data_IF_522653209048
#
_entry.id   IF_522653209048
#
_cell.length_a   1.000
_cell.length_b   1.000
_cell.length_c   1.000
_cell.angle_alpha   90.00
_cell.angle_beta   90.00
_cell.angle_gamma   90.00
#
_symmetry.space_group_name_H-M   'P 1'
#
loop_
_entity.id
_entity.type
_entity.pdbx_description
1 polymer ?
#
# COMPACT_ATOMS: atom_id res chain seq x y z
N UNK A 1 0.99 14.23 -11.45
CA UNK A 1 0.25 12.93 -10.69
C UNK A 1 -1.08 12.33 -11.18
N UNK A 2 -0.47 10.96 -11.49
CA UNK A 2 -2.48 10.58 -12.29
C UNK A 2 -2.73 9.74 -10.96
N UNK A 3 -3.90 9.94 -10.94
CA UNK A 3 -4.78 9.21 -9.54
C UNK A 3 -5.94 7.84 -10.47
N UNK A 4 -5.57 6.96 -10.07
CA UNK A 4 -6.06 6.11 -10.68
C UNK A 4 -7.46 5.68 -9.11
N UNK A 5 -8.72 4.85 -9.64
CA UNK A 5 -9.47 4.66 -8.55
C UNK A 5 -10.12 3.45 -9.05
N UNK A 6 -10.18 2.36 -8.10
CA UNK A 6 -11.03 1.14 -8.56
C UNK A 6 -11.87 1.14 -7.59
N UNK A 7 -12.84 0.28 -7.78
CA UNK A 7 -13.89 -0.43 -6.63
C UNK A 7 -14.13 -1.89 -6.80
N UNK A 8 -14.01 -2.70 -5.96
CA UNK A 8 -14.17 -3.96 -5.91
C UNK A 8 -15.47 -4.29 -5.27
N UNK A 9 -16.24 -5.40 -4.65
CA UNK A 9 -17.16 -6.16 -3.78
C UNK A 9 -16.01 -6.93 -3.43
N UNK A 10 -16.10 -6.87 -2.20
CA UNK A 10 -15.23 -7.83 -0.86
C UNK A 10 -16.23 -8.04 -0.25
N UNK A 11 -15.90 -9.38 0.93
CA UNK A 11 -16.19 -9.34 1.91
C UNK A 11 -16.01 -9.13 3.14
N UNK A 12 -16.99 -8.34 3.72
CA UNK A 12 -16.70 -7.71 5.35
C UNK A 12 -16.53 -8.77 6.06
N UNK A 13 -15.42 -8.62 6.87
CA UNK A 13 -15.11 -9.58 8.11
C UNK A 13 -15.80 -9.09 9.15
N UNK A 14 -16.90 -10.25 9.58
CA UNK A 14 -18.15 -10.17 10.67
C UNK A 14 -17.62 -10.33 12.03
N UNK A 15 -16.74 -10.43 12.91
CA UNK A 15 -16.52 -11.06 13.99
C UNK A 15 -17.22 -10.38 14.89
N UNK A 16 -18.14 -11.14 16.31
CA UNK A 16 -18.52 -10.32 17.20
C UNK A 16 -17.18 -9.39 18.06
N UNK A 17 -16.02 -9.74 18.11
CA UNK A 17 -14.99 -8.70 18.58
C UNK A 17 -14.68 -7.32 17.57
N UNK A 18 -14.88 -7.82 16.17
CA UNK A 18 -14.46 -6.40 15.37
C UNK A 18 -15.93 -5.90 15.13
N UNK A 19 -17.25 -6.18 15.08
CA UNK A 19 -18.19 -5.20 15.63
C UNK A 19 -18.78 -4.67 16.85
N UNK A 20 -17.96 -5.44 17.84
CA UNK A 20 -17.90 -4.85 19.55
C UNK A 20 -16.44 -3.24 19.37
N UNK A 21 -15.60 -3.54 19.14
CA UNK A 21 -14.39 -2.42 18.98
C UNK A 21 -14.30 -1.72 18.13
N UNK A 22 -14.64 -2.03 16.55
CA UNK A 22 -14.11 -1.55 15.59
C UNK A 22 -15.49 -1.04 14.31
N UNK A 23 -16.26 -1.30 14.81
CA UNK A 23 -17.64 -0.91 14.16
C UNK A 23 -18.11 0.34 13.54
N UNK A 24 -17.47 1.18 14.16
CA UNK A 24 -17.41 2.48 13.72
C UNK A 24 -16.37 3.03 13.30
N UNK A 25 -15.20 2.28 12.97
CA UNK A 25 -13.81 2.85 12.72
C UNK A 25 -13.49 2.68 11.03
N UNK A 26 -13.29 3.75 10.35
CA UNK A 26 -12.95 3.97 9.31
C UNK A 26 -11.90 3.48 8.92
N UNK A 27 -11.43 2.03 8.45
CA UNK A 27 -10.22 0.83 8.23
C UNK A 27 -10.19 1.30 6.72
N UNK A 28 -8.55 1.71 6.48
CA UNK A 28 -7.82 1.55 5.64
C UNK A 28 -6.48 0.42 5.35
N UNK A 29 -6.34 -0.08 4.01
CA UNK A 29 -4.86 -0.60 3.86
C UNK A 29 -4.00 0.53 3.01
N UNK A 30 -3.08 0.23 3.33
CA UNK A 30 -1.93 1.44 2.65
C UNK A 30 -0.69 0.44 2.65
N UNK A 31 -0.32 0.66 1.34
CA UNK A 31 0.98 0.65 0.95
C UNK A 31 1.51 1.12 -0.24
N UNK A 32 3.07 1.37 -0.14
CA UNK A 32 3.75 2.62 -1.17
C UNK A 32 4.81 2.04 -1.59
N UNK A 33 4.82 2.56 -3.34
CA UNK A 33 6.50 2.15 -4.32
C UNK A 33 7.30 2.99 -3.99
N UNK A 34 8.91 2.89 -3.60
CA UNK A 34 9.56 3.75 -3.44
C UNK A 34 10.89 3.41 -4.29
N UNK A 35 11.67 4.27 -4.89
CA UNK A 35 12.86 3.92 -5.98
C UNK A 35 14.18 3.43 -5.24
N UNK A 36 13.84 3.01 -3.71
CA UNK A 36 14.80 2.22 -2.60
C UNK A 36 14.44 2.48 -1.53
N UNK A 37 15.03 2.21 -0.26
CA UNK A 37 14.98 1.89 0.78
C UNK A 37 15.27 3.29 1.44
N UNK A 38 16.16 3.65 1.07
CA UNK A 38 16.42 5.38 1.60
C UNK A 38 15.44 6.57 1.65
N UNK A 39 14.73 6.73 2.13
CA UNK A 39 13.96 7.96 1.88
C UNK A 39 14.74 9.62 1.61
N UNK A 40 16.11 9.47 2.13
CA UNK A 40 17.00 10.51 1.43
C UNK A 40 17.67 10.40 0.62
N UNK A 41 17.39 9.29 -0.48
CA UNK A 41 17.98 9.44 -2.00
C UNK A 41 17.19 8.56 -2.58
N UNK A 42 15.59 8.42 -2.18
CA UNK A 42 14.65 7.71 -2.73
C UNK A 42 13.77 8.17 -2.83
N UNK A 43 12.69 8.71 -4.30
CA UNK A 43 11.42 9.45 -4.03
C UNK A 43 10.44 8.33 -3.84
N UNK A 44 8.98 8.43 -3.47
CA UNK A 44 8.16 8.33 -3.47
C UNK A 44 7.54 8.02 -5.20
N UNK A 45 6.95 6.93 -5.52
CA UNK A 45 6.61 6.64 -7.00
C UNK A 45 5.12 6.20 -6.96
N UNK A 46 4.81 5.44 -5.96
CA UNK A 46 3.21 5.10 -6.11
C UNK A 46 2.84 4.98 -4.43
N UNK A 47 1.48 5.20 -3.96
CA UNK A 47 0.98 5.26 -2.74
C UNK A 47 -0.64 4.55 -3.50
N UNK A 48 -1.29 3.55 -2.70
CA UNK A 48 -2.32 2.91 -2.25
C UNK A 48 -2.85 3.05 -1.04
N UNK A 49 -4.24 3.47 -1.29
CA UNK A 49 -5.19 3.41 -0.02
C UNK A 49 -5.93 2.50 -0.75
N UNK A 50 -6.62 1.31 0.43
CA UNK A 50 -7.80 0.67 0.36
C UNK A 50 -8.38 1.21 1.49
N UNK A 51 -10.00 1.82 0.97
CA UNK A 51 -10.93 1.32 2.00
C UNK A 51 -11.51 0.66 1.47
N UNK A 52 -12.90 0.40 2.82
CA UNK A 52 -14.11 -0.09 2.42
C UNK A 52 -15.45 0.37 3.06
N UNK A 53 -16.48 0.23 2.52
CA UNK A 53 -17.74 0.51 2.96
C UNK A 53 -18.39 -0.35 4.06
N UNK A 54 -19.67 0.01 4.21
CA UNK A 54 -20.70 -1.00 5.23
C UNK A 54 -21.17 -1.99 4.00
N UNK A 55 -21.11 -1.15 2.70
CA UNK A 55 -21.61 -2.36 2.08
C UNK A 55 -21.12 -3.73 1.03
N UNK A 56 -19.71 -3.53 1.39
CA UNK A 56 -18.68 -4.12 1.42
C UNK A 56 -17.94 -3.76 0.04
N UNK A 57 -17.93 -2.14 -0.58
CA UNK A 57 -17.47 -1.83 -1.65
C UNK A 57 -15.85 -1.11 -1.42
N UNK A 58 -14.66 -2.17 -1.97
CA UNK A 58 -13.40 -1.21 -1.58
C UNK A 58 -13.03 -0.42 -2.47
N UNK A 59 -12.93 0.42 -2.14
CA UNK A 59 -12.54 1.82 -3.22
C UNK A 59 -10.77 1.64 -2.47
N UNK A 60 -10.00 1.58 -3.75
CA UNK A 60 -8.83 1.37 -4.16
C UNK A 60 -8.05 2.56 -4.98
N UNK A 61 -7.67 3.78 -3.81
CA UNK A 61 -7.36 4.88 -4.36
C UNK A 61 -5.63 4.96 -4.49
N UNK A 62 -4.92 5.02 -5.98
CA UNK A 62 -3.83 5.00 -6.46
C UNK A 62 -3.24 6.31 -6.92
N UNK A 63 -2.11 6.61 -6.34
CA UNK A 63 -1.17 8.21 -6.85
C UNK A 63 -0.18 7.84 -7.44
N UNK A 64 -0.30 7.75 -8.84
CA UNK A 64 1.35 7.31 -9.29
C UNK A 64 1.84 8.80 -9.59
N UNK A 65 3.31 8.51 -9.68
CA UNK A 65 4.38 9.86 -9.96
C UNK A 65 4.74 9.85 -11.42
N UNK A 66 4.22 10.46 -12.23
CA UNK A 66 4.46 10.91 -13.49
C UNK A 66 5.96 11.51 -13.88
N UNK A 67 5.74 12.34 -12.69
CA UNK A 67 7.35 13.27 -12.90
C UNK A 67 7.56 13.59 -11.11
N UNK A 68 8.90 14.12 -10.84
CA UNK A 68 9.35 14.50 -9.91
C UNK A 68 8.31 14.79 -8.85
N UNK A 69 8.47 15.80 -9.48
CA UNK A 69 7.30 17.10 -8.68
C UNK A 69 6.04 16.72 -8.12
N UNK A 70 5.45 15.55 -8.52
CA UNK A 70 4.12 14.86 -7.90
C UNK A 70 4.47 13.68 -6.54
N UNK A 71 5.42 13.63 -6.83
CA UNK A 71 5.91 13.38 -5.39
C UNK A 71 5.30 14.03 -4.17
N UNK A 72 5.14 15.30 -4.06
CA UNK A 72 4.96 16.20 -3.01
C UNK A 72 3.58 16.06 -3.27
N UNK A 73 2.36 16.26 -4.19
CA UNK A 73 1.05 15.86 -4.36
C UNK A 73 0.77 14.97 -4.12
N UNK A 74 1.37 13.47 -4.11
CA UNK A 74 0.65 12.56 -3.52
C UNK A 74 0.91 12.51 -2.18
N UNK A 75 1.76 13.22 -1.79
CA UNK A 75 2.14 12.98 -0.23
C UNK A 75 1.22 14.17 0.48
N UNK A 76 0.70 15.49 -0.18
CA UNK A 76 -0.46 16.60 0.17
C UNK A 76 -1.92 15.67 -0.22
N UNK A 77 -1.88 14.38 -0.97
CA UNK A 77 -3.01 13.46 -0.91
C UNK A 77 -3.42 12.56 0.21
N UNK A 78 -2.33 12.24 0.38
CA UNK A 78 -1.90 11.24 1.80
C UNK A 78 -2.55 11.97 3.16
N UNK A 79 -1.77 12.53 3.05
CA UNK A 79 -2.46 13.49 4.60
C UNK A 79 -4.00 13.85 4.74
N UNK A 80 -4.34 14.43 3.18
CA UNK A 80 -6.06 14.57 3.50
C UNK A 80 -6.96 13.26 3.55
N UNK A 81 -6.57 11.99 2.98
CA UNK A 81 -7.12 11.02 3.01
C UNK A 81 -6.85 9.94 4.23
N UNK A 82 -5.67 10.67 5.22
CA UNK A 82 -5.15 10.15 6.31
C UNK A 82 -6.36 10.26 7.11
N UNK A 83 -6.86 11.40 7.60
CA UNK A 83 -7.74 12.68 8.57
C UNK A 83 -9.37 11.63 8.31
N UNK A 84 -9.22 10.53 7.17
CA UNK A 84 -10.56 10.13 7.32
C UNK A 84 -10.10 8.62 7.68
N UNK A 85 -9.16 8.20 8.04
CA UNK A 85 -8.92 6.83 8.62
C UNK A 85 -8.50 7.11 9.93
N UNK A 86 -9.30 5.82 10.60
CA UNK A 86 -9.41 5.69 12.04
C UNK A 86 -8.48 4.25 12.48
N UNK A 87 -8.28 3.47 11.89
CA UNK A 87 -7.59 2.29 11.65
C UNK A 87 -6.66 1.99 10.34
N UNK A 88 -5.37 1.80 10.40
CA UNK A 88 -4.50 1.42 9.26
C UNK A 88 -4.25 0.24 9.29
N UNK A 89 -4.54 -0.83 8.44
CA UNK A 89 -3.65 -2.02 8.14
C UNK A 89 -2.62 -1.66 7.24
N UNK A 90 -1.22 -2.58 7.55
CA UNK A 90 -0.01 -2.56 6.84
C UNK A 90 0.62 -3.52 6.62
N UNK A 91 1.60 -4.01 5.81
CA UNK A 91 2.56 -4.79 5.83
C UNK A 91 3.66 -4.48 6.01
N UNK A 92 4.38 -4.62 7.02
CA UNK A 92 5.77 -3.76 7.75
C UNK A 92 6.04 -2.29 7.55
N UNK A 93 4.75 -1.79 7.50
CA UNK A 93 4.57 -0.09 7.30
C UNK A 93 4.96 0.80 8.48
N UNK A 94 4.83 -0.06 10.00
CA UNK A 94 5.02 0.82 10.83
C UNK A 94 6.43 1.10 10.62
N UNK A 95 7.20 -0.03 9.97
CA UNK A 95 8.84 0.25 10.08
C UNK A 95 9.49 1.19 9.15
N UNK A 96 8.48 0.87 7.72
CA UNK A 96 9.07 1.25 6.00
C UNK A 96 8.10 2.52 6.25
N UNK A 97 6.78 2.16 5.79
CA UNK A 97 5.96 3.31 5.05
C UNK A 97 6.02 4.34 5.44
N UNK A 98 5.47 4.48 7.09
CA UNK A 98 4.63 5.60 7.62
C UNK A 98 6.27 6.28 8.19
N UNK A 99 7.47 5.57 8.39
CA UNK A 99 8.63 6.91 8.91
C UNK A 99 9.18 7.08 7.09
N UNK A 100 8.84 6.32 6.18
CA UNK A 100 9.44 6.68 5.22
C UNK A 100 8.62 7.91 4.58
N UNK A 101 7.51 8.15 4.95
CA UNK A 101 6.37 9.60 4.29
C UNK A 101 6.92 10.39 5.37
N UNK A 102 7.08 10.32 6.45
CA UNK A 102 7.83 11.31 7.57
C UNK A 102 9.16 11.74 7.18
N UNK A 103 10.28 11.22 7.00
CA UNK A 103 11.34 11.59 6.54
C UNK A 103 11.20 12.36 5.35
N UNK A 104 10.43 11.68 4.17
CA UNK A 104 10.11 11.87 2.81
C UNK A 104 9.74 13.54 2.78
N UNK A 105 9.26 13.57 3.67
CA UNK A 105 7.72 15.21 3.90
C UNK A 105 9.24 16.03 4.68
N UNK A 106 9.60 16.21 5.60
CA UNK A 106 11.35 16.78 5.76
C UNK A 106 11.85 17.30 4.86
N UNK A 107 12.50 15.90 4.10
CA UNK A 107 13.31 16.12 2.89
C UNK A 107 12.65 17.73 2.14
N UNK A 108 11.34 17.52 1.67
CA UNK A 108 10.83 18.38 0.33
C UNK A 108 10.17 19.76 1.01
N UNK A 109 9.92 19.71 2.48
CA UNK A 109 9.81 20.87 3.33
C UNK A 109 8.34 21.25 3.18
N UNK A 110 8.08 19.78 3.54
CA UNK A 110 6.41 19.61 3.64
C UNK A 110 5.95 19.51 4.73
N UNK A 111 4.53 20.15 5.14
CA UNK A 111 3.71 19.82 6.69
C UNK A 111 4.33 18.77 6.96
N UNK A 112 4.55 18.37 8.19
CA UNK A 112 4.55 16.60 9.35
C UNK A 112 3.44 15.65 8.73
N UNK A 113 3.58 14.53 8.28
CA UNK A 113 2.23 14.00 8.69
C UNK A 113 2.04 14.20 10.55
N UNK A 114 0.34 13.74 10.62
CA UNK A 114 -0.03 13.79 11.95
C UNK A 114 -0.53 12.09 12.22
N UNK A 115 -0.16 11.49 12.07
CA UNK A 115 -1.04 10.22 12.17
C UNK A 115 -2.28 9.90 13.39
N UNK A 116 -3.49 10.31 13.42
CA UNK A 116 -4.15 10.26 14.38
C UNK A 116 -5.01 9.20 14.61
N UNK A 117 -4.52 7.82 13.86
CA UNK A 117 -5.15 6.60 13.68
C UNK A 117 -4.43 4.79 14.42
N UNK A 118 -5.15 4.33 14.43
CA UNK A 118 -4.48 2.86 15.47
C UNK A 118 -3.49 2.51 14.01
N UNK A 119 -2.00 2.08 14.09
CA UNK A 119 -1.64 0.85 13.15
C UNK A 119 -1.14 -0.05 13.49
N UNK A 120 -2.15 -1.53 12.37
CA UNK A 120 -2.24 -2.36 12.28
C UNK A 120 -1.30 -2.83 11.46
N UNK A 121 0.37 -3.43 11.77
CA UNK A 121 0.96 -3.78 11.26
C UNK A 121 1.39 -5.46 11.19
N UNK A 122 0.21 -6.17 10.21
CA UNK A 122 0.45 -7.62 10.00
C UNK A 122 1.65 -8.15 9.84
N UNK A 123 2.76 -7.88 9.65
CA UNK A 123 4.31 -8.33 9.44
C UNK A 123 4.56 -8.79 10.94
N UNK A 124 4.65 -7.44 11.65
CA UNK A 124 4.80 -7.12 13.21
C UNK A 124 4.02 -8.55 14.15
N UNK A 125 2.74 -8.37 14.00
CA UNK A 125 1.60 -9.14 14.34
C UNK A 125 2.09 -10.63 13.98
N UNK A 126 2.50 -11.24 12.77
CA UNK A 126 2.58 -12.76 12.43
C UNK A 126 4.33 -13.07 12.96
N UNK A 127 4.70 -12.31 12.83
CA UNK A 127 6.42 -12.47 13.57
C UNK A 127 6.58 -12.60 15.06
N UNK A 128 5.90 -11.81 16.19
CA UNK A 128 5.47 -11.85 17.40
C UNK A 128 4.76 -12.53 18.03
N UNK A 129 3.46 -13.12 17.35
CA UNK A 129 2.26 -13.35 18.21
C UNK A 129 2.17 -14.37 17.27
N UNK A 130 2.59 -15.10 15.91
CA UNK A 130 1.98 -16.03 15.17
C UNK A 130 3.22 -17.08 14.97
N UNK A 131 2.16 -18.53 15.18
CA UNK A 131 3.29 -19.79 14.69
C UNK A 131 3.65 -19.68 13.22
N UNK A 132 3.16 -18.89 12.23
CA UNK A 132 3.46 -18.81 11.04
C UNK A 132 4.98 -18.34 10.76
N UNK A 133 5.20 -17.23 11.72
CA UNK A 133 6.81 -17.03 11.71
C UNK A 133 7.58 -17.82 12.22
N UNK A 134 7.38 -19.00 12.21
CA UNK A 134 8.37 -19.85 12.71
C UNK A 134 7.76 -21.47 11.65
N UNK A 135 6.97 -21.00 11.01
CA UNK A 135 6.54 -22.31 9.91
C UNK A 135 7.11 -21.99 8.38
N UNK A 136 7.42 -20.56 8.21
CA UNK A 136 7.68 -20.05 7.17
C UNK A 136 9.45 -19.84 7.23
N UNK A 137 9.60 -19.81 6.11
CA UNK A 137 10.89 -19.62 5.56
C UNK A 137 12.00 -18.31 5.29
N UNK A 138 10.70 -17.25 5.40
CA UNK A 138 10.20 -16.06 5.53
C UNK A 138 8.99 -15.33 5.73
N UNK A 139 8.53 -14.32 6.12
CA UNK A 139 7.04 -13.85 6.07
C UNK A 139 7.40 -12.67 5.61
N UNK A 140 7.43 -12.87 3.46
CA UNK A 140 6.95 -11.20 2.90
C UNK A 140 5.57 -11.84 2.99
N UNK A 141 4.86 -11.36 2.64
CA UNK A 141 3.33 -10.98 1.58
C UNK A 141 2.53 -12.37 1.51
N UNK A 142 3.24 -12.26 0.19
CA UNK A 142 3.57 -12.93 -1.36
C UNK A 142 3.40 -14.43 -0.41
N UNK A 143 4.73 -14.83 0.63
CA UNK A 143 4.78 -15.99 1.55
C UNK A 143 3.68 -16.33 1.94
N UNK A 144 3.38 -15.56 2.62
CA UNK A 144 2.47 -15.33 3.62
C UNK A 144 0.89 -15.78 3.39
N UNK A 145 0.45 -14.88 2.06
CA UNK A 145 -1.04 -14.89 1.09
C UNK A 145 -0.51 -17.15 0.47
N UNK A 146 0.48 -17.02 0.25
CA UNK A 146 0.73 -19.19 -0.47
C UNK A 146 0.28 -19.38 0.67
N UNK A 147 0.84 -19.35 2.11
CA UNK A 147 0.36 -20.13 3.16
C UNK A 147 -0.92 -19.82 3.52
N UNK A 148 -1.48 -18.99 3.25
CA UNK A 148 -3.00 -18.97 3.44
C UNK A 148 -4.23 -19.18 2.39
N UNK A 149 -3.72 -19.74 1.01
CA UNK A 149 -4.22 -20.05 0.23
C UNK A 149 -4.79 -19.01 -0.44
N UNK A 150 -4.40 -17.60 -0.83
CA UNK A 150 -5.01 -16.39 -1.21
C UNK A 150 -3.96 -16.40 -2.65
N UNK A 151 -2.81 -16.94 -2.95
CA UNK A 151 -2.20 -16.66 -4.00
C UNK A 151 -3.20 -16.56 -5.02
N UNK A 152 -4.03 -17.55 -5.43
CA UNK A 152 -4.89 -17.77 -6.48
C UNK A 152 -5.58 -16.45 -7.00
N UNK A 153 -6.06 -15.60 -6.12
CA UNK A 153 -6.30 -14.22 -6.39
C UNK A 153 -5.26 -13.01 -6.73
N UNK A 154 -4.37 -13.61 -7.22
CA UNK A 154 -2.97 -12.22 -7.27
C UNK A 154 -3.07 -12.56 -9.11
N UNK A 155 -3.34 -11.88 -9.79
CA UNK A 155 -2.69 -11.31 -10.70
C UNK A 155 -1.24 -10.29 -11.22
N UNK A 156 -0.90 -10.19 -10.63
CA UNK A 156 0.50 -9.34 -10.69
C UNK A 156 1.65 -10.97 -10.43
N UNK A 157 2.46 -11.03 -10.91
CA UNK A 157 3.70 -11.65 -10.83
C UNK A 157 4.86 -10.90 -10.91
N UNK A 158 5.01 -9.66 -10.38
CA UNK A 158 6.29 -9.11 -10.28
C UNK A 158 6.56 -8.93 -8.52
N UNK A 159 7.37 -8.37 -8.45
CA UNK A 159 8.19 -8.12 -6.97
C UNK A 159 8.69 -6.87 -7.29
N UNK A 160 8.59 -5.66 -5.72
CA UNK A 160 8.70 -4.54 -5.76
C UNK A 160 10.00 -4.48 -5.90
N UNK A 161 10.98 -5.08 -5.92
CA UNK A 161 12.99 -4.90 -6.82
C UNK A 161 12.26 -4.43 -8.73
N UNK A 162 11.48 -5.62 -8.96
CA UNK A 162 11.28 -5.48 -10.47
C UNK A 162 9.97 -3.93 -10.67
N UNK A 163 9.13 -3.51 -9.58
CA UNK A 163 8.60 -2.89 -9.55
C UNK A 163 9.52 -1.51 -10.30
N UNK A 164 10.41 -1.12 -9.39
CA UNK A 164 11.07 -0.37 -9.07
C UNK A 164 12.01 0.09 -10.41
N UNK A 165 12.32 -1.59 -11.26
CA UNK A 165 13.17 -1.30 -12.63
C UNK A 165 12.43 -0.90 -13.72
N UNK A 166 10.81 -1.29 -13.70
CA UNK A 166 9.82 -0.69 -14.34
C UNK A 166 9.42 0.50 -14.42
N UNK A 167 9.38 1.50 -13.30
CA UNK A 167 9.32 2.80 -12.74
C UNK A 167 10.51 3.11 -13.80
N UNK A 168 12.14 2.89 -13.24
CA UNK A 168 13.12 3.24 -14.67
C UNK A 168 12.85 3.64 -15.78
N UNK A 169 12.22 2.49 -15.95
CA UNK A 169 11.76 2.17 -17.82
C UNK A 169 11.53 3.32 -17.92
N UNK A 170 9.83 3.04 -17.38
CA UNK A 170 9.07 3.93 -17.98
C UNK A 170 9.49 5.39 -17.67
N UNK A 171 10.27 5.94 -17.11
CA UNK A 171 11.13 7.39 -16.61
C UNK A 171 11.87 7.31 -18.32
N UNK A 172 12.28 6.32 -18.67
CA UNK A 172 12.86 6.79 -20.03
C UNK A 172 12.43 6.18 -21.18
N UNK A 173 11.26 5.82 -21.34
CA UNK A 173 10.49 5.37 -22.37
C UNK A 173 10.02 6.54 -23.00
N UNK A 174 10.14 6.81 -24.04
CA UNK A 174 9.34 7.97 -25.12
C UNK A 174 8.13 6.86 -25.97
N UNK A 175 8.36 5.97 -26.03
CA UNK A 175 6.72 4.99 -26.34
C UNK A 175 6.28 5.38 -25.70
N UNK A 176 4.71 6.12 -26.37
CA UNK A 176 3.82 6.04 -25.73
C UNK A 176 2.67 4.77 -24.80
N UNK A 177 2.64 3.64 -25.84
CA UNK A 177 2.04 2.47 -25.82
C UNK A 177 2.92 1.54 -24.96
N UNK A 178 4.19 1.99 -24.73
CA UNK A 178 4.91 0.93 -23.83
C UNK A 178 4.72 1.46 -22.60
N UNK A 179 5.00 2.65 -22.33
CA UNK A 179 4.78 3.56 -21.19
C UNK A 179 3.78 3.11 -20.31
N UNK A 180 2.51 3.12 -20.81
CA UNK A 180 1.34 2.88 -20.54
C UNK A 180 1.11 1.46 -20.37
N UNK A 181 1.89 0.13 -20.81
CA UNK A 181 2.25 -1.03 -20.02
C UNK A 181 3.15 -1.02 -18.86
N UNK A 182 3.67 -0.33 -19.03
CA UNK A 182 4.64 -0.20 -17.29
C UNK A 182 4.30 0.49 -16.21
N UNK A 183 3.66 1.65 -16.54
CA UNK A 183 3.16 1.99 -16.03
C UNK A 183 1.43 0.97 -15.44
N UNK A 184 0.70 0.29 -15.98
CA UNK A 184 -0.32 -0.32 -15.70
C UNK A 184 0.34 -2.08 -14.91
N UNK A 185 1.32 -2.31 -14.85
CA UNK A 185 2.12 -3.35 -14.26
C UNK A 185 2.53 -2.68 -12.93
N UNK A 186 2.82 -1.42 -12.71
CA UNK A 186 3.56 -1.45 -11.51
C UNK A 186 1.97 -0.84 -10.49
N UNK A 187 1.13 -0.39 -11.65
CA UNK A 187 -0.39 -0.02 -10.94
C UNK A 187 -1.13 -1.20 -10.32
N UNK A 188 -1.00 -1.97 -11.36
CA UNK A 188 -1.16 -3.98 -10.35
C UNK A 188 -0.30 -4.12 -9.72
N UNK A 189 0.47 -4.28 -9.42
CA UNK A 189 1.30 -4.86 -8.51
C UNK A 189 0.76 -4.16 -7.11
N UNK A 190 0.79 -2.90 -6.99
CA UNK A 190 0.48 -2.20 -6.20
C UNK A 190 -1.02 -2.42 -5.67
N UNK A 191 -1.87 -2.29 -6.37
CA UNK A 191 -3.30 -2.98 -6.55
C UNK A 191 -3.56 -4.08 -6.01
N UNK A 192 -2.73 -5.62 -5.98
CA UNK A 192 -3.16 -6.58 -5.78
C UNK A 192 -2.53 -6.89 -4.27
N UNK A 193 -1.17 -5.36 -3.80
CA UNK A 193 -0.99 -5.67 -2.26
C UNK A 193 -1.53 -5.32 -1.87
N UNK A 194 -2.57 -4.24 -1.72
CA UNK A 194 -3.69 -4.27 -1.28
C UNK A 194 -4.71 -4.62 -0.90
N UNK A 195 -5.05 -5.22 -1.89
CA UNK A 195 -6.65 -6.41 -1.75
C UNK A 195 -6.16 -7.57 -1.11
N UNK A 196 -4.72 -8.17 -1.20
CA UNK A 196 -4.06 -9.24 -0.46
C UNK A 196 -4.45 -9.16 0.88
N UNK A 197 -3.54 -8.33 1.01
CA UNK A 197 -3.45 -7.51 2.55
C UNK A 197 -4.52 -7.28 3.11
N UNK A 198 -5.89 -7.14 2.42
CA UNK A 198 -6.98 -6.74 3.14
C UNK A 198 -7.82 -7.92 3.56
N UNK A 199 -7.53 -9.22 2.87
CA UNK A 199 -7.71 -10.61 2.93
C UNK A 199 -6.56 -10.87 3.69
N UNK A 200 -6.07 -11.27 4.31
CA UNK A 200 -5.00 -11.54 5.23
C UNK A 200 -5.39 -11.36 6.74
#
# INVERSE_FOLDING_TARGET
>A
MKTVRTVHKVEIFKSKLMEQYFSNMRMGVFDIETLGLSPEKSPLVLAGLLTVDQEGNALISQYFAEKRQDEALIMEQLRRDFENIDFLVTYNGKIFDLPFLEKRAYKLYLPPFHYNFYNLDLYMMIKSYSEIGLLLKNIKQKTVEEYMGLSDSRKDSISGAESVELYLEYKKCQDQSLKEKLEKKILLHNHDDLLQLYKL
#
